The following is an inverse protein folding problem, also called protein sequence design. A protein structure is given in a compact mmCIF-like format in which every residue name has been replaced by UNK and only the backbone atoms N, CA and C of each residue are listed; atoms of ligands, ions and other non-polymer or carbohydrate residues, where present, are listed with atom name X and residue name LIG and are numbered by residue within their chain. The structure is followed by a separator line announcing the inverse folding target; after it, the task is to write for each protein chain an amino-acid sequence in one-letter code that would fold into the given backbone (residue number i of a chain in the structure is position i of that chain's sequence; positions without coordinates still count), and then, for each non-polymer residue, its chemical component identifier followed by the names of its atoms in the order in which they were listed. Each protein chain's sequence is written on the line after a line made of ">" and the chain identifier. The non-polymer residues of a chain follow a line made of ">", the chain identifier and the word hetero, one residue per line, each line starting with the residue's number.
data_IF_542956661931
#
_entry.id   IF_542956661931
#
_cell.length_a   1.000
_cell.length_b   1.000
_cell.length_c   1.000
_cell.angle_alpha   90.00
_cell.angle_beta   90.00
_cell.angle_gamma   90.00
#
_symmetry.space_group_name_H-M   'P 1'
#
loop_
_entity.id
_entity.type
_entity.pdbx_description
1 polymer ?
#
# COMPACT_ATOMS: atom_id res chain seq x y z
N UNK A 1 7.39 -12.34 -6.78
CA UNK A 1 9.24 -12.95 -6.82
C UNK A 1 9.12 -14.40 -6.81
N UNK A 2 8.46 -15.27 -6.07
CA UNK A 2 8.63 -16.36 -5.74
C UNK A 2 8.17 -17.14 -7.21
N UNK A 3 7.51 -16.81 -7.93
CA UNK A 3 7.19 -17.20 -9.31
C UNK A 3 8.00 -17.43 -10.09
N UNK A 4 8.59 -15.54 -10.67
CA UNK A 4 9.58 -15.35 -11.07
C UNK A 4 10.87 -15.85 -10.91
N UNK A 5 10.78 -16.39 -9.73
CA UNK A 5 12.58 -16.69 -9.62
C UNK A 5 12.15 -18.36 -9.64
N UNK A 6 11.54 -18.91 -9.54
CA UNK A 6 11.29 -20.67 -10.17
C UNK A 6 11.51 -20.18 -11.50
N UNK A 7 10.67 -19.25 -12.78
CA UNK A 7 10.82 -19.88 -13.67
C UNK A 7 11.84 -19.13 -14.56
N UNK A 8 12.70 -17.79 -14.10
CA UNK A 8 14.03 -17.40 -14.76
C UNK A 8 15.44 -17.54 -13.71
N UNK A 9 15.22 -18.94 -13.05
CA UNK A 9 16.08 -18.92 -11.92
C UNK A 9 17.14 -19.83 -12.50
N UNK A 10 16.85 -20.34 -13.92
CA UNK A 10 17.76 -20.93 -14.86
C UNK A 10 18.36 -22.67 -14.40
N UNK A 11 17.73 -22.87 -13.06
CA UNK A 11 17.55 -24.21 -12.76
C UNK A 11 17.09 -25.46 -13.25
N UNK A 12 15.73 -25.26 -14.19
CA UNK A 12 15.20 -26.24 -14.97
C UNK A 12 14.72 -25.56 -16.09
N UNK A 13 14.41 -26.61 -17.21
CA UNK A 13 14.20 -26.29 -17.97
C UNK A 13 12.60 -25.40 -18.25
N UNK A 14 12.59 -24.58 -18.83
CA UNK A 14 11.06 -23.91 -19.11
C UNK A 14 9.81 -24.72 -19.39
N UNK A 15 9.78 -25.93 -20.16
CA UNK A 15 8.71 -26.95 -20.26
C UNK A 15 8.34 -27.48 -18.76
N UNK A 16 8.89 -27.23 -17.35
CA UNK A 16 9.29 -27.88 -16.43
C UNK A 16 8.69 -26.71 -15.49
N UNK A 17 9.64 -25.57 -15.43
CA UNK A 17 9.42 -24.26 -14.37
C UNK A 17 8.31 -23.84 -14.81
N UNK A 18 7.69 -23.41 -16.03
CA UNK A 18 6.44 -22.85 -16.00
C UNK A 18 5.34 -23.51 -15.23
N UNK A 19 5.23 -25.44 -15.44
CA UNK A 19 3.88 -25.96 -14.84
C UNK A 19 4.00 -26.05 -13.13
N UNK A 20 5.64 -25.82 -12.81
CA UNK A 20 5.66 -26.02 -11.58
C UNK A 20 5.21 -24.61 -10.96
N UNK A 21 6.04 -23.75 -11.54
CA UNK A 21 5.60 -22.06 -11.37
C UNK A 21 4.21 -21.68 -11.12
N UNK A 22 3.25 -22.16 -11.90
CA UNK A 22 2.05 -22.02 -11.86
C UNK A 22 1.27 -22.92 -10.83
N UNK A 23 1.54 -23.97 -10.09
CA UNK A 23 1.57 -25.03 -9.42
C UNK A 23 1.74 -24.30 -7.73
N UNK A 24 2.90 -23.89 -7.67
CA UNK A 24 3.77 -23.46 -6.54
C UNK A 24 2.68 -21.82 -6.27
N UNK A 25 2.06 -21.14 -7.58
CA UNK A 25 1.63 -19.83 -7.55
C UNK A 25 -0.15 -20.48 -7.12
N UNK A 26 -0.28 -21.03 -7.35
CA UNK A 26 -1.91 -21.84 -7.04
C UNK A 26 -2.00 -22.25 -5.51
N UNK A 27 -1.19 -22.66 -5.23
CA UNK A 27 -0.71 -23.39 -4.10
C UNK A 27 -0.89 -21.85 -2.76
N UNK A 28 0.56 -21.22 -3.50
CA UNK A 28 0.27 -20.06 -2.93
C UNK A 28 -0.92 -19.05 -2.51
N UNK A 29 -1.60 -18.86 -3.15
CA UNK A 29 -2.80 -17.82 -3.47
C UNK A 29 -3.81 -18.77 -2.57
N UNK A 30 -3.84 -20.13 -2.89
CA UNK A 30 -4.53 -21.08 -1.45
C UNK A 30 -4.37 -20.80 -0.21
N UNK A 31 -2.94 -20.66 0.07
CA UNK A 31 -2.34 -20.26 1.51
C UNK A 31 -2.74 -18.63 2.11
N UNK A 32 -2.48 -17.88 1.05
CA UNK A 32 -2.62 -16.67 1.32
C UNK A 32 -4.16 -15.98 1.94
N UNK A 33 -5.06 -16.32 1.14
CA UNK A 33 -6.32 -15.82 1.21
C UNK A 33 -7.44 -16.64 2.33
N UNK A 34 -7.25 -17.63 3.33
CA UNK A 34 -7.39 -17.77 4.44
C UNK A 34 -6.64 -17.45 5.75
N UNK A 35 -5.38 -16.92 5.32
CA UNK A 35 -4.70 -16.24 6.40
C UNK A 35 -4.76 -14.95 5.99
N UNK A 36 -5.13 -14.12 5.10
CA UNK A 36 -5.71 -12.53 4.67
C UNK A 36 -7.06 -12.66 5.76
N UNK A 37 -7.89 -13.53 5.56
CA UNK A 37 -9.05 -13.47 6.56
C UNK A 37 -8.68 -13.38 8.10
N UNK A 38 -7.27 -14.55 8.31
CA UNK A 38 -7.35 -14.49 10.17
C UNK A 38 -6.35 -13.43 10.74
N UNK A 39 -5.50 -12.26 9.20
CA UNK A 39 -5.14 -11.44 9.62
C UNK A 39 -5.37 -10.33 10.07
N UNK A 40 -6.40 -9.79 9.79
CA UNK A 40 -6.90 -8.53 9.20
C UNK A 40 -7.28 -7.79 11.19
N UNK A 41 -7.32 -9.01 11.66
CA UNK A 41 -7.42 -8.87 13.58
C UNK A 41 -6.28 -7.97 13.76
N UNK A 42 -5.21 -8.71 12.96
CA UNK A 42 -3.93 -8.40 14.32
C UNK A 42 -3.49 -6.55 13.85
N UNK A 43 -4.16 -6.21 12.79
CA UNK A 43 -4.36 -4.46 12.50
C UNK A 43 -6.04 -3.66 12.49
N UNK A 44 -6.58 -4.90 13.31
CA UNK A 44 -7.87 -4.13 13.34
C UNK A 44 -8.28 -3.31 11.92
N UNK A 45 -8.04 -3.83 10.79
CA UNK A 45 -8.56 -3.56 9.72
C UNK A 45 -8.27 -1.48 9.06
N UNK A 46 -7.15 -1.59 9.74
CA UNK A 46 -6.57 -0.29 9.59
C UNK A 46 -5.19 -0.13 8.39
N UNK A 47 -5.22 -1.69 8.12
CA UNK A 47 -3.79 -1.61 6.88
C UNK A 47 -5.10 -1.87 5.38
N UNK A 48 -5.05 -1.42 4.64
CA UNK A 48 -5.63 -1.49 3.31
C UNK A 48 -4.97 -2.75 2.51
N UNK A 49 -4.21 -2.73 2.68
CA UNK A 49 -3.34 -3.84 2.04
C UNK A 49 -2.99 -5.25 2.60
N UNK A 50 -3.87 -5.83 3.38
CA UNK A 50 -3.96 -7.06 4.17
C UNK A 50 -3.41 -7.91 3.55
N UNK A 51 -3.47 -8.36 2.11
CA UNK A 51 -3.18 -9.26 1.45
C UNK A 51 -1.29 -9.41 1.23
N UNK A 52 -0.85 -8.27 1.42
CA UNK A 52 0.51 -7.81 1.39
C UNK A 52 1.36 -7.85 2.53
N UNK A 53 0.54 -7.79 3.59
CA UNK A 53 0.40 -8.06 5.11
C UNK A 53 0.72 -9.62 5.47
N UNK A 54 -0.05 -10.60 4.79
CA UNK A 54 -0.55 -11.78 4.93
C UNK A 54 0.90 -12.60 3.97
N UNK A 55 0.93 -11.99 2.79
CA UNK A 55 2.05 -12.69 1.86
C UNK A 55 3.66 -12.27 2.74
N UNK A 56 3.72 -11.16 3.38
CA UNK A 56 4.49 -11.07 4.24
C UNK A 56 4.54 -12.12 5.33
N UNK A 57 3.68 -12.31 6.26
CA UNK A 57 3.85 -13.51 7.21
C UNK A 57 4.50 -14.87 6.75
N UNK A 58 3.91 -15.21 5.01
CA UNK A 58 4.16 -16.06 4.49
C UNK A 58 5.60 -16.30 4.55
N UNK A 59 6.06 -14.89 3.62
CA UNK A 59 7.66 -15.18 3.37
C UNK A 59 8.55 -14.95 4.45
N UNK A 60 8.02 -14.08 5.57
CA UNK A 60 9.23 -14.37 6.96
C UNK A 60 9.35 -15.74 7.14
N UNK A 61 8.12 -16.54 7.54
CA UNK A 61 8.46 -17.91 7.80
C UNK A 61 9.03 -18.62 6.77
N UNK A 62 8.61 -18.69 5.72
CA UNK A 62 9.28 -19.27 4.59
C UNK A 62 10.81 -18.92 4.10
N UNK A 63 10.85 -17.83 4.15
CA UNK A 63 12.91 -17.28 4.84
C UNK A 63 13.43 -17.69 5.56
N UNK A 64 12.92 -17.48 6.81
CA UNK A 64 13.74 -18.12 8.30
C UNK A 64 13.53 -19.76 8.47
N UNK A 65 13.02 -20.28 7.42
CA UNK A 65 13.58 -21.59 7.48
C UNK A 65 14.77 -21.84 6.26
N UNK A 66 14.26 -21.56 4.95
CA UNK A 66 15.48 -21.67 4.32
C UNK A 66 16.65 -21.01 4.65
N UNK A 67 17.04 -19.78 5.50
CA UNK A 67 17.96 -19.19 6.24
C UNK A 67 18.94 -20.25 7.46
N UNK A 68 18.09 -21.15 7.73
CA UNK A 68 18.35 -22.01 8.92
C UNK A 68 18.68 -23.69 7.77
N UNK A 69 18.59 -23.49 6.93
CA UNK A 69 19.27 -24.47 5.60
C UNK A 69 20.48 -23.63 5.08
N UNK A 70 21.04 -22.58 5.47
CA UNK A 70 22.19 -21.95 5.07
C UNK A 70 21.65 -21.11 3.14
N UNK A 71 20.67 -21.06 3.12
CA UNK A 71 19.95 -20.51 1.91
C UNK A 71 19.27 -18.67 1.79
N UNK A 72 20.21 -18.11 1.35
CA UNK A 72 19.51 -16.88 1.15
C UNK A 72 19.48 -15.90 0.08
N UNK A 73 18.33 -16.03 -0.41
CA UNK A 73 17.82 -15.34 -1.29
C UNK A 73 18.33 -13.87 -1.88
N UNK A 74 19.17 -13.66 -3.26
CA UNK A 74 19.23 -12.42 -3.79
C UNK A 74 18.04 -11.50 -4.37
N UNK A 75 18.18 -10.52 -3.31
CA UNK A 75 17.10 -9.74 -4.45
C UNK A 75 17.77 -8.56 -5.36
N UNK A 76 17.10 -7.74 -6.71
CA UNK A 76 17.56 -6.86 -7.89
C UNK A 76 16.63 -6.17 -6.93
N UNK A 77 17.35 -4.58 -7.96
CA UNK A 77 16.50 -3.10 -7.15
C UNK A 77 16.91 -2.70 -8.70
N UNK A 78 15.84 -2.78 -10.14
CA UNK A 78 16.01 -2.13 -11.37
C UNK A 78 15.24 -1.09 -11.09
N UNK A 79 16.23 0.09 -11.64
CA UNK A 79 15.49 1.26 -10.91
C UNK A 79 15.26 2.22 -12.88
N UNK A 80 14.48 2.29 -13.06
CA UNK A 80 14.27 2.91 -14.63
C UNK A 80 14.57 4.56 -14.12
N UNK A 81 14.91 5.25 -14.91
CA UNK A 81 14.90 6.76 -14.82
C UNK A 81 14.75 7.82 -16.41
N UNK A 82 14.26 8.78 -16.33
CA UNK A 82 13.99 9.64 -17.47
C UNK A 82 12.78 9.76 -18.08
N UNK A 83 11.87 9.16 -17.69
CA UNK A 83 10.29 9.17 -18.44
C UNK A 83 9.13 9.43 -18.12
N UNK A 84 9.62 10.63 -17.01
CA UNK A 84 8.96 11.58 -16.18
C UNK A 84 7.70 12.01 -17.32
N UNK A 85 8.21 13.11 -18.24
CA UNK A 85 7.10 13.56 -18.96
C UNK A 85 6.30 12.68 -20.10
N UNK A 86 6.76 11.81 -20.43
CA UNK A 86 6.18 10.42 -21.53
C UNK A 86 4.67 10.02 -20.40
N UNK A 87 5.22 9.36 -19.18
CA UNK A 87 4.26 8.79 -18.23
C UNK A 87 3.48 9.92 -17.66
N UNK A 88 4.08 10.65 -17.46
CA UNK A 88 3.43 11.92 -16.98
C UNK A 88 2.02 11.99 -17.42
N UNK A 89 2.08 12.42 -18.83
CA UNK A 89 1.01 13.29 -19.55
C UNK A 89 0.00 11.83 -19.76
N UNK A 90 0.58 10.92 -19.50
CA UNK A 90 -0.16 9.43 -19.52
C UNK A 90 -0.82 9.03 -18.80
N UNK A 91 -0.49 9.39 -17.56
CA UNK A 91 -1.09 9.08 -16.45
C UNK A 91 -2.39 10.19 -16.06
N UNK A 92 -1.90 11.51 -16.07
CA UNK A 92 -2.59 12.84 -15.93
C UNK A 92 -3.92 12.93 -17.24
N UNK A 93 -3.84 12.44 -18.12
CA UNK A 93 -4.15 12.20 -19.37
C UNK A 93 -5.60 10.68 -18.50
N UNK A 94 -5.29 9.88 -18.29
CA UNK A 94 -5.88 8.86 -17.54
C UNK A 94 -6.48 9.07 -16.39
N UNK A 95 -6.73 9.84 -15.93
CA UNK A 95 -7.22 10.02 -14.27
C UNK A 95 -8.01 11.55 -14.34
N UNK A 96 -8.00 12.31 -15.49
CA UNK A 96 -8.72 13.53 -15.76
C UNK A 96 -9.81 12.85 -16.70
N UNK A 97 -9.18 11.86 -17.63
CA UNK A 97 -10.51 10.88 -18.25
C UNK A 97 -11.59 10.01 -17.04
N UNK A 98 -11.33 9.81 -16.25
CA UNK A 98 -11.72 8.91 -15.39
C UNK A 98 -12.31 10.11 -14.78
N UNK A 99 -12.03 11.05 -14.01
CA UNK A 99 -12.47 12.09 -13.40
C UNK A 99 -13.71 12.93 -14.01
N UNK A 100 -13.56 13.10 -15.44
CA UNK A 100 -14.64 13.99 -16.50
C UNK A 100 -16.02 12.21 -16.39
N UNK A 101 -15.37 10.99 -16.80
CA UNK A 101 -16.55 10.27 -16.40
C UNK A 101 -17.09 10.16 -14.92
N UNK A 102 -16.76 9.98 -13.87
CA UNK A 102 -17.24 10.19 -12.98
C UNK A 102 -17.89 11.50 -12.74
N UNK A 103 -17.66 12.74 -12.84
CA UNK A 103 -18.61 13.95 -13.19
C UNK A 103 -19.62 14.00 -13.88
N UNK A 104 -19.40 13.30 -15.07
CA UNK A 104 -20.58 13.25 -16.08
C UNK A 104 -21.51 12.09 -15.10
N UNK A 105 -21.15 11.32 -14.43
CA UNK A 105 -22.52 9.99 -14.08
C UNK A 105 -22.85 10.73 -12.70
N UNK A 106 -22.42 11.73 -12.08
CA UNK A 106 -22.63 12.59 -11.11
C UNK A 106 -23.50 14.09 -11.40
N UNK A 107 -23.91 13.37 -12.42
CA UNK A 107 -25.19 14.82 -12.88
C UNK A 107 -24.37 15.87 -13.70
N UNK A 108 -23.19 15.60 -13.76
CA UNK A 108 -22.34 17.04 -13.70
C UNK A 108 -22.27 18.09 -12.61
N UNK A 109 -22.17 17.36 -11.54
CA UNK A 109 -21.59 18.04 -10.42
C UNK A 109 -20.78 16.77 -9.35
N UNK A 110 -20.44 17.87 -8.10
CA UNK A 110 -19.05 17.27 -7.20
C UNK A 110 -20.17 17.49 -5.98
N UNK A 111 -21.24 17.99 -5.77
CA UNK A 111 -22.19 17.74 -4.39
C UNK A 111 -22.12 16.33 -4.15
N UNK A 112 -21.98 16.47 -2.58
CA UNK A 112 -21.67 15.07 -1.76
C UNK A 112 -20.42 14.86 -1.89
N UNK A 113 -19.69 15.37 -2.81
CA UNK A 113 -18.21 14.44 -2.64
C UNK A 113 -17.27 15.02 -1.18
N UNK A 114 -17.56 16.30 -0.48
CA UNK A 114 -17.51 17.05 0.80
C UNK A 114 -17.70 15.32 1.42
N UNK A 115 -18.66 14.65 1.28
CA UNK A 115 -19.38 13.59 2.37
C UNK A 115 -18.33 12.39 1.72
N UNK A 116 -18.01 11.64 0.81
CA UNK A 116 -16.89 10.67 0.95
C UNK A 116 -15.32 10.98 1.61
N UNK A 117 -15.67 12.64 1.67
CA UNK A 117 -14.21 12.89 2.18
C UNK A 117 -14.18 12.62 4.17
N UNK A 118 -15.68 12.73 4.67
CA UNK A 118 -15.18 12.60 5.93
C UNK A 118 -15.55 10.94 6.37
N UNK A 119 -15.64 9.95 5.75
CA UNK A 119 -15.96 8.09 5.68
C UNK A 119 -14.20 7.68 5.80
N UNK A 120 -14.02 7.42 6.89
CA UNK A 120 -12.61 6.48 8.03
C UNK A 120 -11.43 6.02 7.46
N UNK A 121 -12.59 4.98 6.31
CA UNK A 121 -12.04 4.17 5.23
C UNK A 121 -11.58 2.93 6.16
N UNK A 122 -11.43 2.52 7.53
CA UNK A 122 -11.18 1.59 7.91
C UNK A 122 -12.24 0.10 7.68
N UNK A 123 -11.87 -1.19 7.23
CA UNK A 123 -12.40 -2.37 7.46
C UNK A 123 -12.87 -2.56 5.61
N UNK A 124 -12.01 -1.88 4.54
CA UNK A 124 -12.74 -1.04 3.37
C UNK A 124 -13.64 -1.39 2.99
N UNK A 125 -14.34 0.63 3.55
CA UNK A 125 -15.60 1.14 3.20
C UNK A 125 -15.68 0.70 1.66
N UNK A 126 -16.44 0.05 1.48
CA UNK A 126 -16.66 0.37 -0.53
C UNK A 126 -17.71 1.48 -0.87
N UNK A 127 -16.83 2.88 -1.30
CA UNK A 127 -17.45 3.88 -1.71
C UNK A 127 -18.13 3.72 -2.77
N UNK A 128 -18.18 2.97 -3.54
CA UNK A 128 -19.63 2.97 -4.14
C UNK A 128 -20.43 2.57 -3.58
N UNK A 129 -20.55 1.67 -3.18
CA UNK A 129 -22.04 1.09 -1.85
C UNK A 129 -22.39 2.54 -1.21
N UNK A 130 -21.26 3.37 -0.67
CA UNK A 130 -21.80 4.27 0.41
C UNK A 130 -22.54 5.42 -0.28
N UNK A 131 -21.55 6.07 -1.36
CA UNK A 131 -21.52 7.25 -2.30
C UNK A 131 -21.93 7.54 -3.35
N UNK A 132 -21.97 6.50 -4.00
CA UNK A 132 -22.48 5.88 -5.56
C UNK A 132 -20.91 5.79 -6.57
N UNK A 133 -21.52 5.46 -7.32
CA UNK A 133 -20.12 4.85 -8.61
C UNK A 133 -19.53 6.16 -8.97
N UNK A 134 -20.41 7.32 -9.56
CA UNK A 134 -19.96 8.72 -9.83
C UNK A 134 -18.71 9.53 -8.97
N UNK A 135 -19.06 9.78 -7.68
CA UNK A 135 -18.37 10.27 -6.65
C UNK A 135 -17.14 9.15 -6.29
N UNK A 136 -17.21 7.95 -6.81
CA UNK A 136 -16.45 7.03 -6.46
C UNK A 136 -15.16 7.27 -7.47
N UNK A 137 -15.41 7.32 -8.65
CA UNK A 137 -14.47 7.53 -9.62
C UNK A 137 -13.98 8.85 -9.56
N UNK A 138 -14.96 10.25 -9.41
CA UNK A 138 -14.01 11.49 -9.14
C UNK A 138 -12.97 11.27 -7.74
N UNK A 139 -13.09 10.76 -7.11
CA UNK A 139 -12.06 10.23 -5.92
C UNK A 139 -11.40 9.65 -6.60
N UNK A 140 -11.51 8.49 -7.25
CA UNK A 140 -9.86 7.59 -7.57
C UNK A 140 -9.32 8.62 -8.46
N UNK A 141 -9.97 9.53 -9.70
CA UNK A 141 -9.19 10.65 -10.64
C UNK A 141 -8.38 11.20 -9.78
N UNK A 142 -9.19 12.02 -8.67
CA UNK A 142 -8.32 13.00 -7.64
C UNK A 142 -7.35 12.81 -7.33
N UNK A 143 -7.66 11.44 -6.74
CA UNK A 143 -6.44 10.58 -5.96
C UNK A 143 -4.89 9.70 -6.70
N UNK A 144 -5.53 9.52 -8.14
CA UNK A 144 -4.41 9.16 -9.10
C UNK A 144 -3.83 10.46 -9.53
N UNK A 145 -4.29 11.48 -10.09
CA UNK A 145 -3.51 12.92 -10.37
C UNK A 145 -3.29 13.09 -9.01
N UNK A 146 -3.82 13.14 -7.67
CA UNK A 146 -2.32 13.77 -6.32
C UNK A 146 -0.99 12.91 -6.09
N UNK A 147 -1.27 11.60 -6.35
CA UNK A 147 -0.31 10.83 -6.46
C UNK A 147 0.94 10.78 -7.11
N UNK A 148 0.40 10.99 -8.39
CA UNK A 148 1.00 11.07 -9.89
C UNK A 148 1.76 13.00 -9.57
N UNK A 149 1.19 13.63 -8.77
CA UNK A 149 1.79 15.14 -8.66
C UNK A 149 2.97 14.62 -7.60
N UNK A 150 2.66 14.37 -7.03
CA UNK A 150 3.27 13.73 -5.30
C UNK A 150 4.74 13.63 -5.34
N UNK A 151 4.89 12.49 -6.81
CA UNK A 151 5.78 11.57 -6.98
C UNK A 151 6.99 12.69 -8.33
N UNK A 152 6.02 13.82 -8.58
CA UNK A 152 7.03 14.85 -9.92
C UNK A 152 7.19 15.82 -8.86
N UNK A 153 6.69 16.00 -7.60
CA UNK A 153 6.93 17.18 -6.97
C UNK A 153 8.18 17.09 -5.69
N UNK A 154 8.24 15.83 -5.71
CA UNK A 154 9.88 15.08 -4.93
C UNK A 154 11.09 15.03 -5.83
N UNK A 155 10.85 15.25 -7.01
CA UNK A 155 11.91 14.67 -8.09
C UNK A 155 11.91 13.54 -8.44
N UNK A 156 10.87 12.82 -8.16
CA UNK A 156 10.92 10.98 -8.47
C UNK A 156 10.39 10.48 -9.38
N UNK A 157 10.85 9.33 -9.62
CA UNK A 157 11.01 9.07 -11.51
C UNK A 157 9.37 8.12 -11.34
N UNK A 158 8.97 8.38 -12.57
CA UNK A 158 7.60 7.70 -12.92
C UNK A 158 8.72 6.13 -13.84
N UNK A 159 8.14 5.20 -13.03
CA UNK A 159 8.64 3.59 -13.60
C UNK A 159 7.91 2.90 -13.36
N UNK A 160 8.23 1.51 -13.46
CA UNK A 160 7.31 0.40 -13.14
C UNK A 160 6.67 0.13 -11.71
N UNK A 161 7.67 0.48 -10.76
CA UNK A 161 7.64 0.53 -9.38
C UNK A 161 6.38 1.49 -8.71
N UNK A 162 6.69 2.60 -9.13
CA UNK A 162 5.70 3.70 -8.98
C UNK A 162 4.43 4.28 -9.71
N UNK A 163 4.58 3.79 -10.52
CA UNK A 163 2.91 3.63 -11.54
C UNK A 163 2.06 2.77 -10.83
N UNK A 164 2.83 1.39 -10.33
CA UNK A 164 2.18 0.37 -9.70
C UNK A 164 1.62 1.04 -8.38
N UNK A 165 2.14 1.93 -7.25
CA UNK A 165 1.90 2.53 -6.27
C UNK A 165 0.79 3.58 -6.56
N UNK A 166 0.67 4.53 -7.53
CA UNK A 166 -0.35 5.82 -8.24
C UNK A 166 -1.68 4.91 -8.06
N UNK A 167 -0.96 3.51 -9.59
CA UNK A 167 -2.61 2.72 -9.80
C UNK A 167 -3.36 1.85 -8.28
N UNK A 168 -1.75 1.43 -7.33
CA UNK A 168 -3.04 0.80 -6.18
C UNK A 168 -3.78 2.07 -5.06
N UNK A 169 -3.19 3.33 -5.05
CA UNK A 169 -3.82 4.41 -4.76
C UNK A 169 -5.77 4.73 -4.95
N UNK A 170 -5.07 4.80 -6.40
CA UNK A 170 -6.34 4.75 -7.80
C UNK A 170 -7.19 3.71 -7.11
N UNK A 171 -6.64 2.49 -7.26
CA UNK A 171 -8.02 1.42 -6.91
C UNK A 171 -8.74 1.60 -5.64
N UNK A 172 -7.58 1.74 -4.56
CA UNK A 172 -8.02 1.25 -3.19
C UNK A 172 -9.07 2.91 -2.71
N UNK A 173 -8.87 4.03 -3.89
CA UNK A 173 -9.50 5.08 -3.44
C UNK A 173 -11.50 4.79 -4.22
N UNK A 174 -11.44 3.77 -4.26
CA UNK A 174 -12.70 2.81 -4.19
C UNK A 174 -13.13 2.36 -3.03
N UNK A 175 -12.31 2.03 -2.44
CA UNK A 175 -12.26 1.23 -1.18
C UNK A 175 -11.87 1.43 0.38
N UNK A 176 -11.56 2.79 0.32
CA UNK A 176 -11.64 3.72 1.91
C UNK A 176 -9.95 4.79 1.70
N UNK A 177 -9.75 5.00 0.57
CA UNK A 177 -9.44 5.81 0.97
C UNK A 177 -9.62 7.48 -0.81
N UNK A 178 -8.95 8.62 0.09
CA UNK A 178 -9.49 10.48 -0.18
C UNK A 178 -8.15 10.54 0.15
N UNK A 179 -8.72 12.11 -0.27
CA UNK A 179 -7.60 12.87 -0.36
C UNK A 179 -6.95 13.29 0.88
N UNK A 180 -8.39 13.73 1.47
CA UNK A 180 -7.67 13.99 3.28
C UNK A 180 -7.11 12.59 4.27
N UNK A 181 -7.17 11.42 3.66
CA UNK A 181 -6.94 10.41 4.32
C UNK A 181 -5.02 9.59 4.47
N UNK A 182 -5.32 10.29 2.99
CA UNK A 182 -3.46 9.99 2.27
C UNK A 182 -2.96 11.13 2.29
N UNK A 183 -3.12 12.35 2.29
CA UNK A 183 -2.45 13.50 2.39
C UNK A 183 -1.35 13.38 3.89
N UNK A 184 -2.32 12.80 4.59
CA UNK A 184 -1.31 12.66 6.26
C UNK A 184 0.08 11.86 6.13
N UNK A 185 -0.29 10.65 5.25
CA UNK A 185 0.78 9.91 5.25
C UNK A 185 2.05 10.71 4.78
N UNK A 186 1.45 11.20 3.46
CA UNK A 186 2.26 11.56 2.73
C UNK A 186 3.43 12.74 3.35
N UNK A 187 2.58 13.47 4.25
CA UNK A 187 3.08 14.80 5.01
C UNK A 187 4.44 13.62 6.48
N UNK A 188 3.84 12.65 6.70
CA UNK A 188 4.70 11.99 7.78
C UNK A 188 5.75 11.70 7.02
N UNK A 189 6.10 10.83 5.89
CA UNK A 189 6.87 10.17 5.07
C UNK A 189 7.87 10.98 4.84
N UNK A 190 7.48 12.68 4.36
CA UNK A 190 8.03 13.78 4.05
C UNK A 190 9.11 14.42 5.28
N UNK A 191 7.75 14.27 6.63
CA UNK A 191 9.11 14.80 7.89
C UNK A 191 10.14 13.42 7.50
N UNK A 192 9.81 12.20 7.68
CA UNK A 192 10.71 11.38 7.98
C UNK A 192 12.03 11.61 7.23
N UNK A 193 11.91 12.27 5.59
CA UNK A 193 12.86 12.33 4.82
C UNK A 193 13.90 13.46 5.14
N UNK A 194 13.16 14.60 6.38
CA UNK A 194 13.78 15.46 7.00
C UNK A 194 14.71 14.65 8.10
N UNK A 195 14.26 14.25 9.05
CA UNK A 195 14.87 13.77 10.26
C UNK A 195 15.93 12.57 10.26
N UNK A 196 15.57 11.88 9.17
CA UNK A 196 16.46 10.64 9.16
C UNK A 196 17.53 10.90 7.68
N UNK A 197 18.09 9.57 7.79
CA UNK A 197 19.15 9.40 6.51
C UNK A 197 19.06 9.11 5.32
N UNK A 198 17.91 9.02 5.19
CA UNK A 198 17.03 9.00 3.90
C UNK A 198 16.51 10.27 2.95
N UNK A 199 16.60 10.27 1.68
CA UNK A 199 16.15 11.20 0.57
C UNK A 199 14.75 10.48 0.15
N UNK A 200 13.91 12.00 0.17
CA UNK A 200 12.46 12.00 0.00
C UNK A 200 12.49 11.11 -2.10
N UNK A 201 13.58 11.66 -2.63
CA UNK A 201 13.77 10.84 -3.65
C UNK A 201 13.99 9.33 -3.92
N UNK A 202 14.51 8.58 -2.75
CA UNK A 202 15.15 7.57 -2.48
C UNK A 202 13.81 6.68 -3.60
N UNK A 203 15.04 5.70 -4.12
CA UNK A 203 13.42 4.42 -4.41
C UNK A 203 12.65 4.21 -3.52
N UNK A 204 13.08 3.54 -2.32
CA UNK A 204 12.66 2.73 -1.17
C UNK A 204 11.52 4.09 -0.23
N UNK A 205 12.20 4.67 -0.46
CA UNK A 205 11.57 6.25 0.29
C UNK A 205 9.78 6.38 -0.54
N UNK A 206 10.18 6.88 -2.34
CA UNK A 206 8.98 6.55 -3.11
C UNK A 206 7.65 5.67 -2.98
N UNK A 207 8.43 4.84 -2.51
CA UNK A 207 7.33 3.49 -2.35
C UNK A 207 6.72 3.26 -1.52
N UNK A 208 7.52 3.73 -0.19
CA UNK A 208 6.98 3.81 0.83
C UNK A 208 5.64 5.27 1.24
N UNK A 209 6.40 6.29 0.53
CA UNK A 209 4.82 7.21 0.41
C UNK A 209 3.11 6.60 -0.13
N UNK A 210 3.66 6.19 -1.46
CA UNK A 210 2.49 5.70 -2.36
C UNK A 210 2.31 4.62 -1.94
N UNK A 211 2.63 3.21 -1.11
CA UNK A 211 2.11 2.14 -0.98
C UNK A 211 2.09 2.43 0.70
N UNK A 212 2.27 3.39 1.97
CA UNK A 212 2.56 3.85 2.52
C UNK A 212 1.09 4.59 3.25
N UNK A 213 0.42 4.57 2.56
CA UNK A 213 -1.24 5.27 1.95
C UNK A 213 -2.10 3.91 2.27
N UNK A 214 -1.34 2.33 2.42
CA UNK A 214 -2.13 1.36 3.37
C UNK A 214 -3.21 1.94 4.33
N UNK A 215 -2.22 3.19 5.48
CA UNK A 215 -2.57 3.43 6.80
C UNK A 215 -3.65 4.03 6.91
N UNK A 216 -3.81 5.26 5.79
CA UNK A 216 -4.42 6.14 5.53
C UNK A 216 -6.14 6.15 6.33
N UNK A 217 -6.46 4.81 6.31
CA UNK A 217 -7.82 4.66 8.04
C UNK A 217 -7.39 5.16 8.91
N UNK A 218 -5.92 4.82 9.48
CA UNK A 218 -5.36 6.01 10.79
C UNK A 218 -5.88 7.32 10.79
N UNK A 219 -5.42 8.20 9.74
CA UNK A 219 -5.74 9.22 9.60
C UNK A 219 -7.08 9.66 9.22
N UNK A 220 -7.89 9.15 9.29
CA UNK A 220 -9.20 8.48 8.59
C UNK A 220 -10.19 8.63 10.04
N UNK A 221 -9.93 7.74 10.73
CA UNK A 221 -11.01 7.36 12.20
C UNK A 221 -9.70 8.13 13.21
N UNK A 222 -8.46 8.23 13.57
CA UNK A 222 -8.06 8.97 14.73
C UNK A 222 -7.46 10.57 14.19
N UNK A 223 -8.03 10.89 12.90
CA UNK A 223 -7.12 12.35 12.75
C UNK A 223 -6.12 12.81 12.11
N UNK A 224 -5.59 13.92 11.52
CA UNK A 224 -4.59 13.99 11.08
C UNK A 224 -2.76 13.71 11.45
N UNK A 225 -2.88 13.92 12.67
CA UNK A 225 -1.55 13.88 13.38
C UNK A 225 -1.27 12.35 13.77
N UNK A 226 -2.37 11.60 13.42
CA UNK A 226 -2.33 10.09 13.46
C UNK A 226 -1.73 9.48 12.15
N UNK A 227 -2.24 10.09 11.48
CA UNK A 227 -1.86 9.90 9.56
C UNK A 227 0.29 9.85 9.40
N UNK A 228 0.02 11.48 9.66
CA UNK A 228 1.69 11.63 10.00
C UNK A 228 2.10 11.30 10.99
N UNK A 229 1.88 10.52 12.10
CA UNK A 229 2.65 9.28 12.96
C UNK A 229 2.86 8.00 11.85
N UNK A 230 1.61 7.67 12.10
CA UNK A 230 1.71 6.29 10.86
C UNK A 230 2.69 6.26 9.62
N UNK A 231 2.31 7.69 8.94
CA UNK A 231 3.49 7.54 7.57
C UNK A 231 5.14 7.83 8.38
N UNK A 232 5.03 8.45 9.30
CA UNK A 232 6.65 8.75 9.88
C UNK A 232 7.53 7.28 10.32
N UNK A 233 6.54 6.71 11.05
CA UNK A 233 6.98 5.19 11.17
C UNK A 233 7.11 4.23 10.34
N UNK A 234 5.82 4.30 9.05
CA UNK A 234 5.88 3.32 7.93
C UNK A 234 7.27 3.56 7.59
N UNK A 235 7.49 4.92 6.87
CA UNK A 235 9.29 5.30 6.65
C UNK A 235 10.19 4.41 6.53
N UNK A 236 10.33 3.91 8.63
CA UNK A 236 11.71 3.37 8.75
C UNK A 236 11.01 1.89 8.72
N UNK A 237 10.12 1.27 8.86
CA UNK A 237 9.30 -0.38 9.34
C UNK A 237 9.92 -0.62 7.88
N UNK A 238 9.52 -0.15 6.94
CA UNK A 238 9.49 -0.58 5.68
C UNK A 238 10.46 -0.81 5.38
N UNK A 239 11.53 -0.16 5.16
CA UNK A 239 12.96 -0.13 4.59
C UNK A 239 14.20 -1.46 5.83
N UNK A 240 13.44 -1.80 7.03
CA UNK A 240 13.97 -2.75 7.81
C UNK A 240 13.24 -4.21 7.85
N UNK A 241 12.18 -4.01 7.23
CA UNK A 241 11.40 -5.73 7.16
C UNK A 241 11.60 -6.26 5.95
N UNK A 242 12.40 -5.50 4.48
CA UNK A 242 12.39 -6.28 3.22
C UNK A 242 13.49 -7.69 3.64
N UNK A 243 14.48 -7.28 4.72
CA UNK A 243 15.23 -8.43 5.03
C UNK A 243 14.65 -9.25 5.75
N UNK A 244 13.46 -9.34 5.90
CA UNK A 244 13.14 -10.55 6.72
C UNK A 244 12.35 -11.56 6.09
N UNK A 245 11.93 -11.09 4.89
CA UNK A 245 11.51 -12.12 3.96
C UNK A 245 12.53 -12.28 2.61
N UNK A 246 13.68 -11.55 2.62
CA UNK A 246 14.87 -12.00 1.52
C UNK A 246 14.23 -11.36 0.24
N UNK A 247 13.55 -10.65 0.48
CA UNK A 247 13.11 -10.18 -1.34
C UNK A 247 11.59 -10.47 -1.63
N UNK A 248 11.88 -11.89 -0.89
CA UNK A 248 10.64 -12.58 -1.82
C UNK A 248 9.07 -11.73 -1.76
N UNK A 249 8.73 -11.50 -1.16
CA UNK A 249 7.40 -10.45 -0.93
C UNK A 249 7.70 -9.08 -1.35
N UNK A 250 7.11 -8.70 -2.84
CA UNK A 250 7.03 -7.41 -3.76
C UNK A 250 5.90 -6.86 -2.64
N UNK A 251 5.06 -6.99 -1.73
CA UNK A 251 4.06 -6.21 -1.41
C UNK A 251 4.77 -6.49 0.55
N UNK A 252 6.40 -5.93 0.40
CA UNK A 252 6.83 -5.85 1.35
C UNK A 252 6.26 -4.01 2.32
N UNK A 253 5.74 -2.85 0.95
CA UNK A 253 5.27 -2.19 2.04
C UNK A 253 3.83 -1.97 2.84
N UNK A 254 3.08 -3.50 1.93
CA UNK A 254 1.72 -4.36 3.21
C UNK A 254 2.25 -4.66 3.83
N UNK A 255 3.26 -5.56 4.23
CA UNK A 255 3.27 -6.23 5.11
C UNK A 255 4.49 -5.01 6.39
N UNK A 256 4.87 -3.93 6.07
CA UNK A 256 5.23 -2.83 7.16
C UNK A 256 4.24 -2.51 7.23
N UNK A 257 3.21 -2.06 6.60
CA UNK A 257 2.12 -1.58 7.42
C UNK A 257 1.44 -2.11 8.26
N UNK A 258 1.08 -3.60 8.02
CA UNK A 258 0.31 -4.18 8.97
C UNK A 258 1.10 -4.53 10.14
N UNK A 259 2.35 -4.91 10.39
CA UNK A 259 3.00 -4.25 11.48
C UNK A 259 3.33 -2.85 11.84
N UNK A 260 3.07 -1.77 11.48
CA UNK A 260 3.38 -0.37 11.62
C UNK A 260 2.00 -0.26 12.16
N UNK A 261 1.12 -0.71 11.88
CA UNK A 261 -0.80 -0.82 12.55
C UNK A 261 -0.67 -1.62 13.64
N UNK A 262 0.00 -2.70 13.41
CA UNK A 262 -0.19 -3.50 15.00
C UNK A 262 0.27 -3.42 15.81
N UNK A 263 0.91 -2.21 15.89
CA UNK A 263 1.75 -1.32 17.22
C UNK A 263 1.24 0.08 17.20
N UNK A 264 1.12 0.70 16.38
CA UNK A 264 0.37 1.73 16.73
C UNK A 264 -0.87 2.22 17.10
N UNK A 265 -2.11 1.00 16.59
CA UNK A 265 -3.43 1.41 17.03
C UNK A 265 -3.68 0.60 18.51
N UNK A 266 -3.35 0.00 19.12
CA UNK A 266 -3.36 -0.02 20.29
C UNK A 266 -2.77 0.49 21.65
N UNK A 267 -1.34 1.64 20.99
CA UNK A 267 -0.96 2.53 21.52
C UNK A 267 -1.87 4.36 21.83
N UNK A 268 -2.76 4.35 20.41
CA UNK A 268 -3.66 5.18 20.04
C UNK A 268 -4.40 5.11 20.47
N UNK A 269 -5.13 3.89 21.05
CA UNK A 269 -6.23 3.36 21.46
C UNK A 269 -5.89 3.84 22.91
N UNK A 270 -5.34 3.21 23.65
CA UNK A 270 -4.61 3.74 24.81
C UNK A 270 -4.89 5.15 25.26
N UNK A 271 -3.73 6.15 24.57
CA UNK A 271 -3.95 7.48 24.92
C UNK A 271 -5.03 8.15 24.66
N UNK A 272 -5.87 7.93 23.68
CA UNK A 272 -7.19 8.57 23.20
C UNK A 272 -8.52 8.14 24.32
N UNK A 273 -7.84 6.80 25.43
CA UNK A 273 -9.17 6.23 25.99
C UNK A 273 -8.70 6.20 27.83
N UNK A 274 -7.53 6.53 27.78
CA UNK A 274 -7.19 6.83 29.39
C UNK A 274 -6.77 5.37 29.87
N UNK A 275 -7.59 4.05 28.92
CA UNK A 275 -7.72 2.39 29.60
C UNK A 275 -7.04 1.78 28.80
N UNK A 276 -6.35 0.37 29.30
CA UNK A 276 -5.98 -0.24 28.62
C UNK A 276 -7.18 -1.15 27.23
N UNK A 277 -6.99 -1.06 25.71
CA UNK A 277 -8.33 -1.88 25.29
C UNK A 277 -8.11 -3.01 26.00
N UNK A 278 -9.83 -3.38 26.59
CA UNK A 278 -10.44 -4.33 27.23
C UNK A 278 -11.19 -4.72 25.89
N UNK A 279 -10.55 -6.11 25.61
CA UNK A 279 -11.54 -6.87 24.53
C UNK A 279 -12.99 -7.06 25.39
N UNK A 280 -13.68 -6.66 24.32
CA UNK A 280 -15.62 -6.45 24.60
C UNK A 280 -15.77 -7.88 24.09
N UNK A 281 -14.98 -9.12 24.26
CA UNK A 281 -15.25 -10.23 23.55
C UNK A 281 -15.04 -11.43 24.75
N UNK A 282 -15.65 -11.13 25.96
CA UNK A 282 -15.83 -11.93 26.72
C UNK A 282 -17.58 -11.71 27.28
#
# INVERSE_FOLDING_TARGET
>A
PAISEIVFSNHFPLFISIPFAIVIGLLLGFIIAPLGASLINVHKGFNLYNIGFSAGMVGLVFVSIFRSFGYVPKTQLIWTSGNNSSLGIFLYSLFIIILGLGYFMNEKSFKNYPNLLKHSGQLMSDFIQLEGFGLSLINMGICGILATSYILLIDGQLNGPTISGIYTIAGFSLFGKHPKNILPIFFGVLIGSLLKVFYINDPGIQLAALFGTALAPIAGKYGWIWGIVAGFVHSSVVLNVGYLHGGLNLYNNGFAAGLSAAVLIPIIELLKSGRLPVDKTK
#
